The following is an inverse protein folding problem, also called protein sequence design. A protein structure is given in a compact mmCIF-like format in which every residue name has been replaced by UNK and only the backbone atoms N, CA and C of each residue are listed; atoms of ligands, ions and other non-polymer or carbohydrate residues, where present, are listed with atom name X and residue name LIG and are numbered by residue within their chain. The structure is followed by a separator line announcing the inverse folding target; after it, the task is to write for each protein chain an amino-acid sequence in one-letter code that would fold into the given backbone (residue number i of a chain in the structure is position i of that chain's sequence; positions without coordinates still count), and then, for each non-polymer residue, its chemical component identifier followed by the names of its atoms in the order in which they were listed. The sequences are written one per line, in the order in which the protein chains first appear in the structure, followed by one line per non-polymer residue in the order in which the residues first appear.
data_IF_928316899945
#
_entry.id   IF_928316899945
#
_cell.length_a   1.000
_cell.length_b   1.000
_cell.length_c   1.000
_cell.angle_alpha   90.00
_cell.angle_beta   90.00
_cell.angle_gamma   90.00
#
_symmetry.space_group_name_H-M   'P 1'
#
loop_
_entity.id
_entity.type
_entity.pdbx_description
1 polymer ?
#
# COMPACT_ATOMS: atom_id res chain seq x y z
N UNK A 1 -4.05 -8.29 17.27
CA UNK A 1 -4.00 -8.30 15.83
C UNK A 1 -5.64 -9.28 15.44
N UNK A 2 -6.07 -7.82 15.30
CA UNK A 2 -7.60 -8.35 15.06
C UNK A 2 -7.30 -8.36 13.20
N UNK A 3 -7.73 -9.67 12.74
CA UNK A 3 -7.36 -9.77 10.93
C UNK A 3 -9.47 -10.56 11.12
N UNK A 4 -9.68 -9.80 9.57
CA UNK A 4 -10.67 -10.20 8.71
C UNK A 4 -11.80 -10.13 8.40
N UNK A 5 -12.47 -9.41 7.96
CA UNK A 5 -13.59 -9.85 7.31
C UNK A 5 -13.34 -9.76 5.68
N UNK A 6 -13.23 -10.90 5.20
CA UNK A 6 -12.99 -11.36 3.73
C UNK A 6 -14.89 -11.76 3.86
N UNK A 7 -15.28 -10.77 2.97
CA UNK A 7 -16.84 -10.75 2.17
C UNK A 7 -16.59 -11.72 0.82
N UNK A 8 -16.73 -12.96 1.23
CA UNK A 8 -16.60 -13.92 0.26
C UNK A 8 -18.27 -13.74 -0.89
N UNK A 9 -18.56 -12.46 -2.01
CA UNK A 9 -19.35 -12.45 -2.52
C UNK A 9 -20.08 -13.70 -3.30
N UNK A 10 -20.16 -15.03 -2.68
CA UNK A 10 -21.02 -16.21 -3.25
C UNK A 10 -21.79 -15.90 -4.44
N UNK A 11 -21.70 -16.79 -5.53
CA UNK A 11 -22.98 -17.40 -6.33
C UNK A 11 -24.00 -16.61 -6.97
N UNK A 12 -23.90 -15.51 -7.94
CA UNK A 12 -24.60 -14.86 -8.83
C UNK A 12 -24.11 -14.92 -9.92
N UNK A 13 -22.47 -15.10 -9.66
CA UNK A 13 -21.86 -14.98 -11.02
C UNK A 13 -20.95 -16.11 -11.25
N UNK A 14 -21.17 -17.19 -12.01
CA UNK A 14 -20.33 -18.50 -11.97
C UNK A 14 -19.38 -18.09 -13.13
N UNK A 15 -18.24 -17.03 -13.61
CA UNK A 15 -17.50 -16.32 -14.13
C UNK A 15 -16.65 -15.78 -13.76
N UNK A 16 -16.94 -15.31 -12.61
CA UNK A 16 -16.28 -13.93 -12.26
C UNK A 16 -16.01 -13.97 -10.24
N UNK A 17 -14.69 -13.90 -10.24
CA UNK A 17 -14.14 -13.94 -9.04
C UNK A 17 -14.20 -12.28 -8.49
N UNK A 18 -14.95 -11.64 -7.13
CA UNK A 18 -14.97 -10.80 -6.91
C UNK A 18 -14.58 -10.98 -5.25
N UNK A 19 -13.19 -10.52 -4.54
CA UNK A 19 -13.28 -10.02 -2.86
C UNK A 19 -13.03 -8.76 -3.13
N UNK A 20 -13.48 -8.39 -1.49
CA UNK A 20 -13.42 -7.56 -1.11
C UNK A 20 -12.85 -7.85 0.07
N UNK A 21 -11.51 -6.86 0.74
CA UNK A 21 -10.36 -7.32 2.08
C UNK A 21 -10.10 -6.30 2.58
N UNK A 22 -10.27 -6.10 3.73
CA UNK A 22 -10.21 -5.21 5.05
C UNK A 22 -9.28 -6.07 6.33
N UNK A 23 -8.64 -4.97 6.00
CA UNK A 23 -7.22 -5.44 7.17
C UNK A 23 -7.19 -4.50 8.19
N UNK A 24 -7.02 -4.73 9.32
CA UNK A 24 -6.75 -3.50 10.13
C UNK A 24 -5.78 -3.88 11.47
N UNK A 25 -5.15 -2.81 12.06
CA UNK A 25 -4.24 -2.82 12.89
C UNK A 25 -4.75 -1.44 14.12
N UNK A 26 -5.17 -1.88 15.35
CA UNK A 26 -4.87 -1.13 16.19
C UNK A 26 -3.85 -1.43 17.10
N UNK A 27 -3.09 -0.52 17.03
CA UNK A 27 -1.53 -1.20 17.96
C UNK A 27 -2.09 -0.48 19.49
N UNK A 28 -2.79 0.48 19.40
CA UNK A 28 -2.98 1.61 20.29
C UNK A 28 -4.24 2.93 20.50
N UNK A 29 -5.15 2.51 21.22
CA UNK A 29 -6.25 3.81 21.18
C UNK A 29 -6.24 4.35 22.17
N UNK A 30 -5.95 5.76 22.50
CA UNK A 30 -6.17 6.59 23.43
C UNK A 30 -8.04 6.76 23.66
N UNK A 31 -8.88 6.64 24.48
CA UNK A 31 -10.01 6.78 24.58
C UNK A 31 -9.91 8.14 25.40
N UNK A 32 -8.89 8.96 26.62
CA UNK A 32 -9.09 10.09 27.16
C UNK A 32 -8.22 11.12 26.14
N UNK A 33 -7.43 10.91 24.87
CA UNK A 33 -6.68 11.70 24.00
C UNK A 33 -5.71 12.65 24.61
N UNK A 34 -5.21 11.31 25.52
CA UNK A 34 -4.04 11.87 25.99
C UNK A 34 -2.61 11.28 25.73
N UNK A 35 -3.24 10.18 25.07
CA UNK A 35 -2.42 9.70 24.01
C UNK A 35 -2.62 9.74 22.09
N UNK A 36 -2.08 9.26 21.25
CA UNK A 36 -2.17 9.74 19.97
C UNK A 36 -2.81 7.92 19.14
N UNK A 37 -3.42 8.39 19.06
CA UNK A 37 -4.34 6.77 18.22
C UNK A 37 -2.77 6.33 17.65
N UNK A 38 -3.23 4.87 17.32
CA UNK A 38 -2.21 4.38 16.59
C UNK A 38 -2.58 3.24 15.64
N UNK A 39 -3.22 3.52 14.42
CA UNK A 39 -4.33 3.11 13.43
C UNK A 39 -3.38 2.44 12.23
N UNK A 40 -3.47 1.42 11.66
CA UNK A 40 -3.46 1.17 10.29
C UNK A 40 -4.39 0.17 9.45
N UNK A 41 -5.16 0.77 8.57
CA UNK A 41 -6.10 -0.35 7.91
C UNK A 41 -5.22 -0.37 6.42
N UNK A 42 -5.68 -1.45 5.77
CA UNK A 42 -5.74 -1.59 4.21
C UNK A 42 -7.38 -2.10 3.84
N UNK A 43 -7.85 -1.49 3.17
CA UNK A 43 -9.19 -1.85 2.16
C UNK A 43 -8.89 -1.90 0.57
N UNK A 44 -8.93 -2.92 0.29
CA UNK A 44 -8.97 -3.34 -1.50
C UNK A 44 -9.98 -4.20 -1.97
N UNK A 45 -9.71 -4.38 -3.12
CA UNK A 45 -10.72 -5.06 -3.94
C UNK A 45 -10.05 -5.76 -4.79
N UNK A 46 -10.82 -6.86 -5.44
CA UNK A 46 -9.96 -7.80 -6.66
C UNK A 46 -11.30 -8.27 -7.49
N UNK A 47 -11.01 -8.02 -8.39
CA UNK A 47 -12.07 -8.35 -9.93
C UNK A 47 -11.25 -9.24 -10.74
N UNK A 48 -11.30 -10.19 -10.81
CA UNK A 48 -11.22 -11.74 -11.68
C UNK A 48 -11.82 -12.37 -12.15
N UNK A 49 -11.50 -12.23 -13.77
CA UNK A 49 -11.79 -13.11 -14.96
C UNK A 49 -10.91 -13.29 -16.13
N UNK A 50 -11.77 -14.53 -16.67
CA UNK A 50 -10.66 -15.29 -17.64
C UNK A 50 -9.78 -14.58 -18.35
N UNK A 51 -10.17 -13.37 -18.47
CA UNK A 51 -9.44 -12.03 -19.17
C UNK A 51 -8.75 -10.82 -19.07
N UNK A 52 -9.19 -10.85 -17.90
CA UNK A 52 -8.79 -9.19 -16.74
C UNK A 52 -8.56 -10.03 -15.49
N UNK A 53 -7.98 -9.20 -14.80
CA UNK A 53 -7.80 -8.93 -13.66
C UNK A 53 -7.25 -7.79 -13.02
N UNK A 54 -7.95 -6.91 -12.35
CA UNK A 54 -7.74 -6.02 -11.10
C UNK A 54 -7.79 -5.90 -10.08
N UNK A 55 -6.38 -5.20 -9.69
CA UNK A 55 -6.73 -5.11 -8.17
C UNK A 55 -6.79 -4.29 -7.91
N UNK A 56 -7.28 -3.55 -6.61
CA UNK A 56 -6.87 -1.87 -6.05
C UNK A 56 -6.68 -2.37 -4.77
N UNK A 57 -5.93 -1.14 -4.03
CA UNK A 57 -5.60 -1.03 -2.95
C UNK A 57 -5.03 0.18 -1.87
N UNK A 58 -6.02 0.17 -0.97
CA UNK A 58 -5.79 2.04 0.07
C UNK A 58 -4.94 0.84 1.09
N UNK A 59 -4.01 1.50 1.36
CA UNK A 59 -3.46 2.22 2.76
C UNK A 59 -3.29 3.03 3.56
N UNK A 60 -3.27 2.94 5.18
CA UNK A 60 -3.21 4.03 5.98
C UNK A 60 -2.10 3.48 6.94
N UNK A 61 -1.19 4.68 7.54
CA UNK A 61 -0.99 3.89 8.43
C UNK A 61 -0.56 5.24 9.21
N UNK A 62 -1.18 5.40 10.85
CA UNK A 62 -0.87 6.86 11.51
C UNK A 62 0.64 6.91 11.62
N UNK A 63 0.78 8.32 12.16
CA UNK A 63 2.59 8.30 12.63
C UNK A 63 2.95 7.52 13.54
N UNK A 64 2.35 7.08 14.22
CA UNK A 64 2.67 6.40 15.64
C UNK A 64 3.10 5.08 15.70
N UNK A 65 1.69 4.43 14.58
CA UNK A 65 1.92 3.28 14.74
C UNK A 65 3.42 2.31 14.77
N UNK A 66 3.35 1.34 15.83
CA UNK A 66 4.29 0.85 15.87
C UNK A 66 5.94 1.79 16.85
N UNK A 67 5.27 2.75 17.34
CA UNK A 67 5.85 3.62 17.98
C UNK A 67 5.64 3.83 19.33
N UNK A 68 7.03 3.71 20.70
CA UNK A 68 6.98 3.78 21.48
C UNK A 68 7.32 4.45 22.76
N UNK A 69 6.79 4.91 23.53
CA UNK A 69 7.78 5.94 24.66
C UNK A 69 9.31 5.17 25.01
N UNK A 70 9.27 3.49 25.19
CA UNK A 70 9.94 2.85 25.47
C UNK A 70 11.18 2.30 24.09
N UNK A 71 11.80 2.58 24.04
CA UNK A 71 12.65 2.55 22.88
C UNK A 71 12.93 0.94 21.87
N UNK A 72 12.84 0.08 23.33
CA UNK A 72 12.92 -1.31 23.36
C UNK A 72 11.30 -1.96 22.55
N UNK A 73 10.34 -1.47 23.04
CA UNK A 73 9.06 -1.98 22.82
C UNK A 73 8.54 -1.29 21.07
N UNK A 74 9.39 -0.79 21.15
CA UNK A 74 9.11 -0.18 19.31
C UNK A 74 9.07 -1.24 18.19
N UNK A 75 8.10 -1.38 17.25
CA UNK A 75 8.04 -2.66 16.41
C UNK A 75 9.39 -2.60 15.66
N UNK A 76 10.90 -2.82 16.02
CA UNK A 76 11.98 -2.33 15.32
C UNK A 76 12.64 -4.31 15.05
N UNK A 77 13.23 -4.78 14.29
CA UNK A 77 13.46 -6.06 13.85
C UNK A 77 15.30 -5.60 13.38
N UNK A 78 16.48 -5.44 14.65
CA UNK A 78 17.54 -5.00 13.52
C UNK A 78 17.54 -3.31 13.48
N UNK A 79 16.98 -2.47 13.94
CA UNK A 79 16.66 -1.42 13.05
C UNK A 79 15.80 -0.82 11.66
N UNK A 80 15.28 -2.18 11.65
CA UNK A 80 14.45 -1.96 10.85
C UNK A 80 13.15 -2.34 11.35
N UNK A 81 11.98 -1.59 10.65
CA UNK A 81 10.78 -1.33 11.01
C UNK A 81 9.56 -2.51 10.73
N UNK A 82 9.14 -3.38 11.41
CA UNK A 82 8.53 -4.56 11.09
C UNK A 82 7.16 -4.33 10.99
N UNK A 83 6.59 -4.85 10.02
CA UNK A 83 5.37 -4.56 9.31
C UNK A 83 5.39 -4.45 8.04
N UNK A 84 4.10 -3.24 7.71
CA UNK A 84 3.85 -2.62 6.13
C UNK A 84 5.14 -1.95 5.63
N UNK A 85 6.15 -2.17 4.33
CA UNK A 85 6.71 -1.63 4.14
C UNK A 85 6.65 -0.14 3.63
N UNK A 86 5.82 0.57 3.77
CA UNK A 86 4.80 1.68 3.72
C UNK A 86 5.80 2.78 4.75
N UNK A 87 5.84 1.80 6.03
CA UNK A 87 5.79 2.57 7.39
C UNK A 87 4.99 3.56 7.63
N UNK A 88 5.54 4.24 8.90
CA UNK A 88 4.15 5.21 9.42
C UNK A 88 4.15 6.47 9.10
N UNK A 89 2.82 7.16 9.36
CA UNK A 89 2.85 8.46 8.69
C UNK A 89 2.87 8.58 7.12
N UNK A 90 1.86 7.59 6.53
CA UNK A 90 1.95 7.04 5.04
C UNK A 90 0.66 6.76 5.05
N UNK A 91 0.26 7.00 3.35
CA UNK A 91 -0.26 6.44 2.49
C UNK A 91 -0.16 5.87 1.64
N UNK A 92 -1.03 5.38 0.59
CA UNK A 92 -0.43 4.53 -0.60
C UNK A 92 -2.14 3.98 -0.75
N UNK A 93 -2.11 4.52 -2.54
CA UNK A 93 -3.37 4.03 -3.42
C UNK A 93 -2.57 3.48 -4.79
N UNK A 94 -2.64 2.14 -4.59
CA UNK A 94 -2.20 1.12 -5.77
C UNK A 94 -3.42 0.63 -6.98
N UNK A 95 -3.05 0.32 -7.86
CA UNK A 95 -3.84 -0.17 -9.02
C UNK A 95 -3.03 -1.44 -9.91
N UNK A 96 -3.55 -2.22 -9.67
CA UNK A 96 -2.70 -3.81 -10.75
C UNK A 96 -4.31 -3.99 -11.46
N UNK A 97 -3.46 -3.95 -13.25
CA UNK A 97 -4.70 -4.10 -14.27
C UNK A 97 -3.19 -5.17 -15.47
N UNK A 98 -4.33 -6.30 -15.43
CA UNK A 98 -3.76 -7.68 -16.41
C UNK A 98 -4.67 -7.82 -17.58
N UNK A 99 -5.00 -7.97 -18.65
CA UNK A 99 -5.69 -8.14 -19.51
C UNK A 99 -4.90 -9.19 -20.35
N UNK A 100 -5.42 -10.19 -20.74
CA UNK A 100 -5.42 -10.81 -21.88
C UNK A 100 -6.70 -11.00 -22.59
N UNK A 101 -6.04 -9.74 -23.95
CA UNK A 101 -7.27 -9.26 -24.96
C UNK A 101 -7.43 -10.14 -25.78
N UNK A 102 -6.22 -10.99 -26.32
CA UNK A 102 -6.24 -12.07 -26.94
C UNK A 102 -5.10 -13.18 -26.68
N UNK A 103 -4.44 -14.51 -27.45
CA UNK A 103 -3.64 -15.34 -27.09
C UNK A 103 -2.64 -14.59 -27.44
N UNK A 104 -2.47 -13.75 -27.94
CA UNK A 104 -1.33 -12.90 -28.71
C UNK A 104 -1.19 -11.32 -28.15
N UNK A 105 -2.32 -11.15 -27.03
CA UNK A 105 -1.58 -9.51 -26.79
C UNK A 105 -2.60 -10.12 -25.46
N UNK A 106 -0.80 -9.29 -24.52
CA UNK A 106 -1.37 -9.02 -22.71
C UNK A 106 -1.09 -7.71 -22.65
N UNK A 107 -1.83 -6.82 -21.92
CA UNK A 107 -1.48 -6.02 -21.31
C UNK A 107 -1.55 -5.95 -19.88
N UNK A 108 -0.05 -5.19 -19.21
CA UNK A 108 -0.05 -5.20 -17.72
C UNK A 108 0.18 -3.94 -17.12
N UNK A 109 -0.81 -3.24 -16.21
CA UNK A 109 -1.04 -1.76 -15.95
C UNK A 109 -0.63 -2.15 -14.30
N UNK A 110 0.70 -1.17 -13.69
CA UNK A 110 1.10 -0.99 -12.33
C UNK A 110 1.04 0.29 -12.07
N UNK A 111 0.10 1.26 -10.64
CA UNK A 111 0.19 2.26 -10.68
C UNK A 111 0.38 2.06 -9.04
N UNK A 112 1.01 3.09 -8.65
CA UNK A 112 0.76 3.31 -6.88
C UNK A 112 1.37 4.87 -7.14
N UNK A 113 0.76 5.31 -5.92
CA UNK A 113 1.04 6.71 -5.39
C UNK A 113 0.97 6.40 -4.03
N UNK A 114 2.07 7.02 -3.72
CA UNK A 114 2.41 7.17 -2.47
C UNK A 114 2.44 8.63 -2.04
N UNK A 115 1.98 8.52 -0.50
CA UNK A 115 2.03 10.01 -0.05
C UNK A 115 2.59 9.76 1.77
N UNK A 116 3.73 10.46 2.03
CA UNK A 116 4.72 9.89 3.15
C UNK A 116 4.53 11.26 4.05
N UNK A 117 4.38 11.49 5.07
CA UNK A 117 5.09 12.96 5.97
C UNK A 117 6.58 12.14 6.60
N UNK A 118 6.61 13.11 7.62
CA UNK A 118 7.65 13.10 8.73
C UNK A 118 8.10 11.85 9.72
N UNK A 119 6.68 11.79 9.62
CA UNK A 119 6.64 10.56 10.72
C UNK A 119 7.80 9.36 11.05
N UNK A 120 8.37 9.21 11.71
CA UNK A 120 9.12 7.88 12.02
C UNK A 120 9.01 6.88 13.22
N UNK A 121 9.24 5.36 12.99
CA UNK A 121 9.34 4.68 13.79
C UNK A 121 10.38 4.84 15.06
N UNK A 122 11.42 5.60 14.81
CA UNK A 122 12.66 5.82 15.88
C UNK A 122 12.58 7.51 16.49
N UNK A 123 11.02 8.02 15.55
CA UNK A 123 10.98 9.18 16.41
C UNK A 123 10.64 9.64 17.60
N UNK A 124 11.07 10.62 18.48
CA UNK A 124 10.91 10.50 19.92
C UNK A 124 9.72 10.61 20.17
N UNK A 125 9.12 10.45 21.48
CA UNK A 125 7.39 9.90 21.55
C UNK A 125 7.81 11.73 22.26
N UNK A 126 5.74 12.10 22.01
CA UNK A 126 5.31 13.31 21.77
C UNK A 126 5.28 14.14 23.25
N UNK A 127 5.65 15.19 24.17
CA UNK A 127 6.17 15.61 24.96
C UNK A 127 4.80 15.46 25.40
N UNK A 128 3.85 16.39 24.98
CA UNK A 128 2.49 16.36 25.29
C UNK A 128 1.74 15.30 25.69
N UNK A 129 2.19 14.09 25.62
CA UNK A 129 1.51 12.79 25.81
C UNK A 129 2.29 12.06 26.96
N UNK A 130 2.94 12.99 27.32
CA UNK A 130 3.86 12.61 28.80
C UNK A 130 3.21 13.51 29.93
N UNK A 131 2.68 14.32 29.39
CA UNK A 131 1.74 15.29 30.57
C UNK A 131 0.45 15.51 30.58
N UNK A 132 0.33 14.91 31.21
CA UNK A 132 -1.50 13.82 31.45
C UNK A 132 -3.06 15.35 30.98
N UNK A 133 -2.42 16.71 31.65
CA UNK A 133 -2.68 17.74 31.82
C UNK A 133 -2.94 18.71 30.24
N UNK A 134 -1.77 18.39 29.29
CA UNK A 134 -1.62 18.97 28.05
C UNK A 134 -3.08 18.12 26.93
N UNK A 135 -2.78 17.00 27.20
CA UNK A 135 -3.15 16.11 25.87
C UNK A 135 -2.47 16.46 24.65
N UNK A 136 -2.86 15.41 23.86
CA UNK A 136 -2.43 14.90 22.39
C UNK A 136 -2.58 15.96 21.56
N UNK A 137 -2.31 16.49 20.57
CA UNK A 137 -2.40 17.49 19.65
C UNK A 137 -2.13 16.85 18.24
N UNK A 138 -3.12 16.48 17.36
CA UNK A 138 -3.00 15.75 16.34
C UNK A 138 -2.80 16.74 15.60
N UNK A 139 -1.38 16.25 14.15
CA UNK A 139 -1.00 17.30 13.15
C UNK A 139 -1.88 16.71 12.42
N UNK A 140 -1.89 17.39 10.95
CA UNK A 140 -2.82 17.15 9.78
C UNK A 140 -2.09 15.85 9.43
N UNK A 141 -2.52 14.86 9.08
CA UNK A 141 -2.18 13.46 8.33
C UNK A 141 -2.09 13.61 6.79
N UNK A 142 -0.71 13.29 6.27
CA UNK A 142 0.44 13.27 7.09
C UNK A 142 0.88 14.33 7.40
N UNK A 143 2.02 13.96 8.42
CA UNK A 143 2.35 15.02 9.43
C UNK A 143 3.72 16.36 8.50
N UNK A 144 4.47 17.01 9.09
CA UNK A 144 5.02 17.59 8.74
C UNK A 144 5.37 18.24 7.03
N UNK A 145 6.78 17.94 6.53
CA UNK A 145 6.61 17.69 5.44
C UNK A 145 6.33 16.52 4.43
N UNK A 146 5.48 17.02 2.90
CA UNK A 146 4.55 15.78 2.45
C UNK A 146 5.66 15.43 1.55
N UNK A 147 5.89 14.02 1.47
CA UNK A 147 6.25 13.34 0.51
C UNK A 147 6.07 12.57 -0.62
N UNK A 148 5.80 13.07 -2.10
CA UNK A 148 5.18 12.86 -2.79
C UNK A 148 6.26 11.44 -3.49
N UNK A 149 5.34 9.95 -3.98
CA UNK A 149 5.99 8.97 -4.73
C UNK A 149 5.23 8.84 -6.21
N UNK A 150 5.33 8.40 -6.92
CA UNK A 150 4.60 8.10 -8.10
C UNK A 150 5.54 7.26 -9.06
N UNK A 151 4.83 5.30 -8.74
CA UNK A 151 5.41 4.41 -9.32
C UNK A 151 4.32 4.02 -10.47
N UNK A 152 5.08 4.18 -11.68
CA UNK A 152 3.65 3.43 -12.63
C UNK A 152 4.88 2.48 -13.66
N UNK A 153 4.30 1.22 -13.84
CA UNK A 153 4.53 0.57 -15.33
C UNK A 153 3.66 0.25 -15.77
N UNK A 154 4.18 0.16 -17.24
CA UNK A 154 3.19 -0.80 -18.12
C UNK A 154 3.52 -1.44 -19.34
N UNK A 155 3.58 -2.86 -19.31
CA UNK A 155 3.99 -3.93 -19.93
C UNK A 155 3.05 -4.15 -20.80
N UNK A 156 3.45 -3.97 -21.93
CA UNK A 156 2.63 -4.63 -23.53
C UNK A 156 3.70 -5.95 -23.96
N UNK A 157 2.39 -7.24 -24.01
CA UNK A 157 3.60 -8.04 -24.70
C UNK A 157 2.26 -8.46 -25.83
N UNK A 158 3.27 -8.75 -27.35
CA UNK A 158 2.60 -8.95 -27.93
C UNK A 158 3.11 -10.29 -28.58
N UNK A 159 2.45 -11.73 -28.87
CA UNK A 159 3.05 -12.81 -29.06
C UNK A 159 2.67 -13.00 -30.57
N UNK A 160 4.29 -12.66 -31.07
CA UNK A 160 4.01 -13.58 -32.62
C UNK A 160 3.85 -15.04 -33.17
N UNK A 161 4.40 -15.72 -32.32
CA UNK A 161 4.27 -17.00 -32.48
C UNK A 161 4.32 -18.02 -30.94
N UNK A 162 4.11 -19.23 -30.74
CA UNK A 162 4.17 -19.51 -29.48
C UNK A 162 5.24 -19.60 -28.57
N UNK A 163 6.42 -19.03 -29.35
CA UNK A 163 8.15 -19.05 -29.09
C UNK A 163 9.06 -17.64 -29.24
N UNK A 164 8.27 -16.80 -29.69
CA UNK A 164 8.17 -15.44 -30.24
C UNK A 164 7.54 -14.39 -29.36
N UNK A 165 7.87 -13.44 -28.86
CA UNK A 165 7.12 -12.22 -28.39
C UNK A 165 8.18 -10.99 -27.92
N UNK A 166 6.82 -10.16 -28.89
CA UNK A 166 7.74 -8.38 -28.45
C UNK A 166 7.28 -8.05 -27.25
N UNK A 167 7.99 -7.59 -26.31
CA UNK A 167 7.60 -7.09 -25.08
C UNK A 167 7.55 -5.69 -25.13
N UNK A 168 7.20 -4.54 -24.75
CA UNK A 168 7.23 -3.00 -24.63
C UNK A 168 6.69 -2.97 -22.93
N UNK A 169 8.26 -2.30 -22.27
CA UNK A 169 7.97 -1.52 -20.81
C UNK A 169 8.43 -0.12 -21.08
N UNK A 170 7.21 0.10 -20.35
CA UNK A 170 7.42 1.80 -20.04
C UNK A 170 7.43 1.82 -18.67
N UNK A 171 8.44 2.24 -17.80
CA UNK A 171 7.88 2.68 -16.15
C UNK A 171 8.79 4.08 -16.04
N UNK A 172 7.63 4.92 -15.29
CA UNK A 172 8.41 5.98 -14.14
C UNK A 172 8.11 5.38 -12.35
N UNK A 173 9.40 6.03 -12.57
CA UNK A 173 10.11 6.01 -11.13
C UNK A 173 11.06 7.21 -10.64
N UNK A 174 10.09 7.68 -9.44
CA UNK A 174 10.56 8.95 -9.10
C UNK A 174 11.14 10.01 -9.94
N UNK A 175 10.48 10.63 -11.04
CA UNK A 175 10.59 11.54 -12.15
C UNK A 175 11.79 10.87 -13.40
N UNK A 176 12.12 9.84 -13.40
CA UNK A 176 12.72 9.38 -14.60
C UNK A 176 11.82 8.25 -15.35
N UNK A 177 11.87 8.29 -16.77
CA UNK A 177 11.15 7.53 -17.41
C UNK A 177 11.95 6.59 -18.11
N UNK A 178 12.05 5.25 -18.03
CA UNK A 178 12.72 4.20 -18.77
C UNK A 178 11.56 3.57 -19.91
N UNK A 179 12.60 3.75 -21.27
CA UNK A 179 12.18 2.71 -21.89
C UNK A 179 12.75 1.29 -22.12
N UNK A 180 12.54 0.31 -21.81
CA UNK A 180 12.61 -0.96 -22.30
C UNK A 180 11.63 -1.72 -23.04
N UNK A 181 12.59 -2.21 -25.01
CA UNK A 181 12.42 -3.49 -25.23
C UNK A 181 12.85 -4.57 -25.35
N UNK A 182 12.16 -5.51 -24.90
CA UNK A 182 13.05 -6.78 -24.44
C UNK A 182 12.40 -7.74 -25.86
N UNK A 183 12.91 -8.55 -26.75
CA UNK A 183 12.57 -9.62 -27.51
C UNK A 183 13.21 -11.15 -26.88
N UNK A 184 11.65 -11.51 -26.66
CA UNK A 184 12.62 -13.15 -25.91
C UNK A 184 12.27 -13.51 -27.22
N UNK A 185 12.81 -15.09 -27.13
CA UNK A 185 13.11 -16.03 -28.30
C UNK A 185 12.54 -17.00 -27.37
#
# INVERSE_FOLDING_TARGET
MLSILSMDGGDLFSRYEHDLFFEMLVDDFSIDGESPHKLAYKIGARFDTKNLKLITEYVNIDRWVGNYFSPELRMLENGIPIGHSLGPDAHKLSFYFLSTISQIFQMNLNFEFTQGGSGSISEAWPVESQNHNLGYHYERFPSGNHLWKINSIANIVYFLRNDICIGFTASKKEEVFLFHSILIY
#
